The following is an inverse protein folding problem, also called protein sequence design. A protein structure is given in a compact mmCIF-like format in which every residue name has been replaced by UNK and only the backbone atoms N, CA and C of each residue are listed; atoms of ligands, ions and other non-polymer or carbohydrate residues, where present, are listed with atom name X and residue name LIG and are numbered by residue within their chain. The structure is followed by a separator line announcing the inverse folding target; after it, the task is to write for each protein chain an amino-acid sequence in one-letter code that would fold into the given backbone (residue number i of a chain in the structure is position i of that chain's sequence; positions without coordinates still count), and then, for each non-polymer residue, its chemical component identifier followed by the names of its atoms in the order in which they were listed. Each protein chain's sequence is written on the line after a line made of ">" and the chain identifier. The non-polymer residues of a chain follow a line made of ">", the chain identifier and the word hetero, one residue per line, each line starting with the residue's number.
data_IF_110047598809
#
_entry.id   IF_110047598809
#
_cell.length_a   1.000
_cell.length_b   1.000
_cell.length_c   1.000
_cell.angle_alpha   90.00
_cell.angle_beta   90.00
_cell.angle_gamma   90.00
#
_symmetry.space_group_name_H-M   'P 1'
#
loop_
_entity.id
_entity.type
_entity.pdbx_description
1 polymer ?
#
# COMPACT_ATOMS: atom_id res chain seq x y z
N UNK A 1 -6.53 0.49 33.10
CA UNK A 1 -7.28 -0.15 33.20
C UNK A 1 -7.67 -0.97 31.77
N UNK A 2 -7.16 -2.22 31.75
CA UNK A 2 -7.31 -2.59 30.15
C UNK A 2 -9.00 -2.60 29.84
N UNK A 3 -9.17 -2.26 28.53
CA UNK A 3 -10.42 -2.82 27.86
C UNK A 3 -10.91 -3.50 28.17
N UNK A 4 -12.09 -4.31 29.07
CA UNK A 4 -12.87 -5.52 29.01
C UNK A 4 -13.31 -5.85 27.85
N UNK A 5 -12.82 -6.67 26.54
CA UNK A 5 -13.32 -6.79 25.70
C UNK A 5 -14.54 -7.97 25.95
N UNK A 6 -15.52 -7.12 26.24
CA UNK A 6 -16.57 -7.62 26.76
C UNK A 6 -16.96 -8.92 26.20
N UNK A 7 -17.50 -10.56 26.80
CA UNK A 7 -17.86 -11.49 25.57
C UNK A 7 -19.08 -11.69 24.94
N UNK A 8 -19.92 -10.45 24.82
CA UNK A 8 -21.29 -10.45 23.94
C UNK A 8 -20.38 -9.97 22.65
N UNK A 9 -20.78 -10.67 21.57
CA UNK A 9 -20.60 -9.94 20.03
C UNK A 9 -21.63 -9.00 19.96
N UNK A 10 -20.84 -7.67 19.35
CA UNK A 10 -21.23 -6.67 18.97
C UNK A 10 -22.37 -7.28 17.32
N UNK A 11 -22.90 -6.29 17.25
CA UNK A 11 -24.20 -6.91 15.98
C UNK A 11 -24.68 -5.58 15.37
N UNK A 12 -24.82 -5.73 14.15
CA UNK A 12 -25.20 -4.62 12.94
C UNK A 12 -27.22 -4.65 13.37
N UNK A 13 -27.40 -3.37 13.60
CA UNK A 13 -28.73 -2.71 14.15
C UNK A 13 -29.25 -2.53 12.90
N UNK A 14 -28.95 -1.48 12.07
CA UNK A 14 -29.29 -0.71 10.23
C UNK A 14 -27.91 -0.75 9.89
N UNK A 15 -28.61 -0.84 8.66
CA UNK A 15 -27.37 -0.65 7.39
C UNK A 15 -27.77 0.47 6.82
N UNK A 16 -27.17 1.82 6.42
CA UNK A 16 -28.42 2.84 5.98
C UNK A 16 -27.47 3.34 4.81
N UNK A 17 -27.96 3.95 4.06
CA UNK A 17 -27.40 4.60 2.49
C UNK A 17 -28.42 5.63 2.39
N UNK A 18 -27.82 6.98 1.42
CA UNK A 18 -28.24 7.96 1.17
C UNK A 18 -27.95 8.28 -0.39
N UNK A 19 -28.42 9.52 -1.17
CA UNK A 19 -28.50 9.93 -2.27
C UNK A 19 -27.76 11.16 -2.11
N UNK A 20 -27.42 11.58 -1.19
CA UNK A 20 -26.59 12.63 -0.30
C UNK A 20 -27.53 13.40 0.56
N UNK A 21 -26.62 13.40 1.57
CA UNK A 21 -27.48 14.32 2.94
C UNK A 21 -27.83 13.47 3.74
N UNK A 22 -28.32 14.13 5.16
CA UNK A 22 -29.09 13.37 6.02
C UNK A 22 -30.57 13.79 5.88
N UNK A 23 -31.36 12.41 6.12
CA UNK A 23 -31.06 11.22 7.05
C UNK A 23 -30.80 9.90 5.67
N UNK A 24 -29.93 9.25 6.75
CA UNK A 24 -29.85 7.87 5.73
C UNK A 24 -30.60 6.99 6.03
N UNK A 25 -31.17 6.60 4.96
CA UNK A 25 -32.35 5.12 4.95
C UNK A 25 -32.27 3.79 5.14
N UNK A 26 -32.54 2.80 5.64
CA UNK A 26 -32.23 2.11 5.90
C UNK A 26 -32.63 0.75 4.27
N UNK A 27 -31.52 -0.22 4.37
CA UNK A 27 -31.69 -1.22 3.63
C UNK A 27 -31.53 -2.12 4.21
N UNK A 28 -31.86 -3.51 3.42
CA UNK A 28 -31.68 -4.54 4.18
C UNK A 28 -30.37 -5.39 3.47
N UNK A 29 -29.68 -5.11 2.81
CA UNK A 29 -27.78 -5.39 2.38
C UNK A 29 -27.35 -4.27 1.65
N UNK A 30 -26.45 -4.25 2.14
CA UNK A 30 -25.67 -2.91 1.76
C UNK A 30 -24.28 -4.07 1.51
N UNK A 31 -23.67 -3.90 0.55
CA UNK A 31 -22.19 -4.33 -0.16
C UNK A 31 -21.07 -3.16 0.21
N UNK A 32 -20.70 -3.71 0.62
CA UNK A 32 -19.71 -2.72 1.31
C UNK A 32 -18.26 -2.73 0.41
N UNK A 33 -17.17 -2.12 -0.22
CA UNK A 33 -16.23 -2.04 -0.64
C UNK A 33 -15.32 -0.89 -0.70
N UNK A 34 -14.57 -0.67 -0.83
CA UNK A 34 -13.04 0.45 -0.36
C UNK A 34 -13.58 2.18 -0.54
N UNK A 35 -14.25 2.18 -1.25
CA UNK A 35 -15.37 3.49 -1.33
C UNK A 35 -16.32 4.03 -0.36
N UNK A 36 -16.91 2.92 0.26
CA UNK A 36 -18.01 2.73 0.92
C UNK A 36 -19.22 2.04 0.78
N UNK A 37 -20.24 2.17 0.92
CA UNK A 37 -21.41 1.77 0.82
C UNK A 37 -22.24 1.51 -0.87
N UNK A 38 -22.20 0.48 -1.31
CA UNK A 38 -22.91 0.67 -2.78
C UNK A 38 -24.39 1.71 -2.90
N UNK A 39 -24.02 2.72 -3.71
CA UNK A 39 -26.07 3.49 -3.81
C UNK A 39 -25.63 4.71 -2.51
N UNK A 40 -24.69 4.46 -1.40
CA UNK A 40 -24.36 5.66 -0.46
C UNK A 40 -23.59 6.62 -1.18
N UNK A 41 -24.35 7.96 -1.58
CA UNK A 41 -23.77 9.37 -2.04
C UNK A 41 -23.37 10.35 -0.73
N UNK A 42 -22.47 11.05 -1.52
CA UNK A 42 -22.09 12.30 -0.18
C UNK A 42 -22.96 13.79 -1.15
N UNK A 43 -22.57 14.58 0.04
CA UNK A 43 -23.08 16.27 -0.62
C UNK A 43 -21.73 16.90 -1.07
N UNK A 44 -20.55 16.50 -0.72
CA UNK A 44 -19.12 16.61 -0.58
C UNK A 44 -18.45 15.96 -0.82
N UNK A 45 -18.13 15.74 -1.31
CA UNK A 45 -16.83 14.29 -1.79
C UNK A 45 -15.43 14.59 -0.94
N UNK A 46 -14.98 15.59 -1.02
CA UNK A 46 -14.08 16.66 -0.19
C UNK A 46 -13.70 17.07 1.14
N UNK A 47 -14.81 16.04 1.72
CA UNK A 47 -15.54 16.55 3.22
C UNK A 47 -15.19 14.90 3.87
N UNK A 48 -16.63 14.14 3.03
CA UNK A 48 -17.16 13.39 3.45
C UNK A 48 -16.62 11.82 2.69
N UNK A 49 -16.46 11.17 2.85
CA UNK A 49 -16.47 9.66 1.60
C UNK A 49 -14.56 9.54 1.22
N UNK A 50 -14.65 8.52 0.66
CA UNK A 50 -13.24 7.76 0.07
C UNK A 50 -12.80 7.29 0.92
N UNK A 51 -11.66 6.26 0.53
CA UNK A 51 -10.85 4.80 1.11
C UNK A 51 -10.91 4.75 2.94
N UNK A 52 -10.55 6.16 3.73
CA UNK A 52 -10.28 6.17 4.82
C UNK A 52 -11.48 6.51 5.50
N UNK A 53 -12.78 7.27 5.13
CA UNK A 53 -14.03 7.19 5.63
C UNK A 53 -14.99 6.82 4.77
N UNK A 54 -14.81 5.71 4.58
CA UNK A 54 -15.84 4.92 3.39
C UNK A 54 -16.96 4.28 4.31
N UNK A 55 -16.59 3.70 5.70
CA UNK A 55 -18.05 3.41 6.39
C UNK A 55 -17.92 4.78 7.86
N UNK A 56 -19.00 5.00 8.04
CA UNK A 56 -19.47 5.88 9.23
C UNK A 56 -20.00 4.97 10.11
N UNK A 57 -19.56 4.57 11.32
CA UNK A 57 -20.16 3.75 12.36
C UNK A 57 -20.72 4.87 13.76
N UNK A 58 -22.28 4.63 14.24
CA UNK A 58 -22.69 4.67 15.53
C UNK A 58 -23.54 3.63 16.37
N UNK A 59 -22.87 3.53 17.30
CA UNK A 59 -23.24 3.08 18.56
C UNK A 59 -25.11 3.42 19.02
N UNK A 60 -25.89 1.83 18.55
CA UNK A 60 -27.25 2.55 19.39
C UNK A 60 -27.08 2.86 20.80
N UNK A 61 -26.51 2.84 21.49
CA UNK A 61 -25.91 3.04 22.96
C UNK A 61 -26.22 4.80 22.58
N UNK A 62 -25.40 4.90 22.09
CA UNK A 62 -25.14 6.72 21.94
C UNK A 62 -26.60 7.38 21.87
N UNK A 63 -27.34 6.59 20.15
CA UNK A 63 -28.38 7.09 20.50
C UNK A 63 -29.74 7.21 21.19
N UNK A 64 -29.47 5.95 22.15
CA UNK A 64 -30.79 5.83 23.02
C UNK A 64 -30.21 6.78 24.38
N UNK A 65 -28.79 7.14 24.63
CA UNK A 65 -28.70 7.85 25.65
C UNK A 65 -29.10 9.33 25.36
N UNK A 66 -28.63 10.02 23.69
CA UNK A 66 -29.33 11.39 23.18
C UNK A 66 -31.24 11.32 23.44
N UNK A 67 -31.45 10.32 22.90
CA UNK A 67 -32.86 10.09 22.82
C UNK A 67 -33.60 10.06 24.87
N UNK A 68 -32.62 9.78 25.47
CA UNK A 68 -33.11 9.82 26.79
C UNK A 68 -32.99 11.02 27.24
N UNK A 69 -31.66 11.92 26.56
CA UNK A 69 -31.62 13.04 26.99
C UNK A 69 -32.90 14.16 25.85
N UNK A 70 -33.94 13.64 25.45
CA UNK A 70 -35.04 14.29 24.73
C UNK A 70 -34.73 14.74 23.37
N UNK A 71 -33.52 13.91 22.77
CA UNK A 71 -33.51 14.50 21.29
C UNK A 71 -34.16 13.43 20.18
N UNK A 72 -34.46 13.76 19.16
CA UNK A 72 -35.22 12.94 18.06
C UNK A 72 -34.56 12.31 17.40
N UNK A 73 -33.25 12.15 17.39
CA UNK A 73 -32.40 11.66 16.93
C UNK A 73 -32.91 9.71 16.89
N UNK A 74 -32.33 8.94 15.53
CA UNK A 74 -32.56 7.56 15.88
C UNK A 74 -31.72 6.68 14.48
N UNK A 75 -31.35 5.90 14.43
CA UNK A 75 -30.75 4.94 13.03
C UNK A 75 -30.22 5.58 11.91
N UNK A 76 -29.79 6.17 11.21
CA UNK A 76 -29.13 6.98 10.21
C UNK A 76 -29.47 8.36 9.89
N UNK A 77 -30.06 8.40 10.69
CA UNK A 77 -30.64 10.00 11.09
C UNK A 77 -29.45 11.38 11.19
N UNK A 78 -28.35 10.67 11.57
CA UNK A 78 -27.15 11.51 11.98
C UNK A 78 -25.97 10.80 10.95
N UNK A 79 -26.18 10.31 9.37
CA UNK A 79 -25.83 9.80 8.31
C UNK A 79 -24.98 8.87 8.39
N UNK A 80 -24.20 8.27 9.45
CA UNK A 80 -24.09 6.46 9.94
C UNK A 80 -24.88 5.64 8.78
N UNK A 81 -23.29 4.88 8.24
CA UNK A 81 -23.80 3.71 7.26
C UNK A 81 -24.32 2.58 8.24
N UNK A 82 -23.38 2.16 9.26
CA UNK A 82 -23.81 1.11 10.20
C UNK A 82 -24.36 1.51 11.62
N UNK A 83 -25.49 1.45 11.72
CA UNK A 83 -25.82 1.35 13.05
C UNK A 83 -25.76 0.07 14.24
N UNK A 84 -24.73 -0.03 14.79
CA UNK A 84 -24.66 -1.19 15.70
C UNK A 84 -24.80 -0.94 17.31
N UNK A 85 -24.94 -1.95 18.06
CA UNK A 85 -25.10 -2.53 19.63
C UNK A 85 -24.23 -3.49 19.92
N UNK A 86 -23.48 -2.95 21.39
CA UNK A 86 -22.68 -3.74 21.70
C UNK A 86 -21.13 -3.19 21.99
N UNK A 87 -21.13 -1.90 21.11
CA UNK A 87 -19.68 -1.79 20.91
C UNK A 87 -19.73 0.04 20.88
N UNK A 88 -19.14 0.76 21.50
CA UNK A 88 -18.83 1.74 21.98
C UNK A 88 -18.01 2.15 20.70
N UNK A 89 -17.88 2.65 19.84
CA UNK A 89 -17.09 2.78 18.62
C UNK A 89 -15.90 3.98 18.95
N UNK A 90 -16.60 5.10 19.40
CA UNK A 90 -15.70 5.99 19.87
C UNK A 90 -15.03 6.08 20.79
N UNK A 91 -14.80 4.90 21.96
CA UNK A 91 -14.18 4.44 23.08
C UNK A 91 -13.20 3.52 22.56
N UNK A 92 -12.66 2.79 21.77
CA UNK A 92 -12.32 2.49 21.22
C UNK A 92 -11.14 3.40 20.43
N UNK A 93 -9.42 2.43 20.38
CA UNK A 93 -8.31 3.13 19.34
C UNK A 93 -8.76 3.02 17.92
N UNK A 94 -8.04 4.27 17.52
CA UNK A 94 -7.86 4.25 16.23
C UNK A 94 -7.07 2.89 15.72
N UNK A 95 -7.03 2.37 14.33
CA UNK A 95 -6.71 1.11 14.09
C UNK A 95 -7.16 -0.05 14.60
N UNK A 96 -8.22 -0.48 15.34
CA UNK A 96 -9.48 -1.28 15.91
C UNK A 96 -9.63 -1.85 14.50
N UNK A 97 -9.52 -3.17 14.60
CA UNK A 97 -10.35 -4.07 13.74
C UNK A 97 -11.61 -4.81 13.68
N UNK A 98 -12.46 -4.63 13.23
CA UNK A 98 -13.66 -5.08 13.06
C UNK A 98 -14.36 -6.17 12.21
N UNK A 99 -14.45 -7.49 12.37
CA UNK A 99 -14.79 -8.83 11.59
C UNK A 99 -16.43 -8.43 11.43
N UNK A 100 -17.35 -7.68 10.54
CA UNK A 100 -18.83 -7.66 10.27
C UNK A 100 -19.32 -9.19 9.46
N UNK A 101 -19.94 -10.07 10.23
CA UNK A 101 -20.76 -11.26 9.35
C UNK A 101 -19.46 -11.68 8.60
N UNK A 102 -19.57 -12.43 7.99
CA UNK A 102 -18.25 -13.76 6.90
C UNK A 102 -17.38 -13.09 6.40
N UNK A 103 -17.39 -12.00 5.86
CA UNK A 103 -16.56 -11.31 4.53
C UNK A 103 -16.06 -9.73 5.15
N UNK A 104 -16.82 -8.82 5.67
CA UNK A 104 -16.13 -7.46 5.76
C UNK A 104 -15.31 -7.47 6.72
N UNK A 105 -14.33 -6.99 6.49
CA UNK A 105 -13.35 -6.31 7.48
C UNK A 105 -13.17 -4.95 7.17
N UNK A 106 -13.49 -4.30 8.41
CA UNK A 106 -13.05 -2.79 8.60
C UNK A 106 -12.22 -2.27 9.59
N UNK A 107 -11.17 -1.24 9.54
CA UNK A 107 -10.22 -0.39 10.48
C UNK A 107 -10.62 0.79 10.91
N UNK A 108 -10.96 0.69 11.85
CA UNK A 108 -11.43 2.66 12.65
C UNK A 108 -10.40 3.43 12.14
N UNK A 109 -10.47 4.85 11.78
CA UNK A 109 -9.40 5.13 10.77
C UNK A 109 -9.51 6.82 11.00
N UNK A 110 -10.80 7.20 12.11
CA UNK A 110 -10.70 8.73 12.37
C UNK A 110 -12.57 9.26 12.95
N UNK A 111 -12.10 9.68 13.98
CA UNK A 111 -13.49 10.40 14.47
C UNK A 111 -14.67 11.62 13.43
N UNK A 112 -15.45 11.53 13.82
CA UNK A 112 -16.40 12.63 12.92
C UNK A 112 -16.72 14.11 13.56
N UNK A 113 -16.42 14.72 12.97
CA UNK A 113 -16.95 16.69 13.38
C UNK A 113 -18.13 16.50 13.20
N UNK A 114 -18.76 16.71 14.07
CA UNK A 114 -19.98 16.92 13.76
C UNK A 114 -20.43 18.23 13.45
N UNK A 115 -21.39 18.54 12.61
CA UNK A 115 -21.46 19.75 11.41
C UNK A 115 -23.21 20.39 11.43
N UNK A 116 -23.88 21.35 10.70
CA UNK A 116 -24.48 22.04 11.10
C UNK A 116 -25.75 21.07 10.06
N UNK A 117 -25.64 19.83 9.75
CA UNK A 117 -26.19 19.29 9.00
C UNK A 117 -26.79 17.99 9.65
N UNK A 118 -26.61 18.16 11.49
CA UNK A 118 -26.85 17.60 12.71
C UNK A 118 -28.11 18.38 13.18
N UNK A 119 -28.09 19.19 13.12
CA UNK A 119 -29.20 20.22 14.21
C UNK A 119 -30.35 20.00 13.99
N UNK A 120 -31.36 19.21 13.14
CA UNK A 120 -32.73 18.39 13.48
C UNK A 120 -32.59 17.63 14.20
N UNK A 121 -31.24 16.71 14.65
CA UNK A 121 -31.39 15.58 15.23
C UNK A 121 -31.25 15.75 17.07
N UNK A 122 -31.19 17.56 17.10
CA UNK A 122 -31.38 18.21 18.21
C UNK A 122 -32.60 19.09 18.65
N UNK A 123 -33.34 18.58 19.86
CA UNK A 123 -34.27 19.81 20.23
C UNK A 123 -33.87 20.70 20.58
N UNK A 124 -32.57 21.03 20.98
CA UNK A 124 -32.22 22.28 21.61
C UNK A 124 -31.38 23.18 19.96
N UNK A 125 -31.25 22.15 19.12
CA UNK A 125 -30.18 22.52 17.94
C UNK A 125 -28.67 22.75 17.95
N UNK A 126 -28.23 21.91 19.41
CA UNK A 126 -26.72 21.80 19.92
C UNK A 126 -26.01 20.38 19.14
N UNK A 127 -25.85 20.20 18.42
CA UNK A 127 -25.16 18.95 17.57
C UNK A 127 -23.82 18.87 18.09
N UNK A 128 -23.43 20.04 19.45
CA UNK A 128 -22.21 19.38 20.04
C UNK A 128 -22.13 18.18 21.15
N UNK A 129 -23.47 17.87 21.27
CA UNK A 129 -23.78 16.81 21.79
C UNK A 129 -23.00 15.45 21.72
N UNK A 130 -22.46 15.55 19.92
CA UNK A 130 -21.90 14.76 19.39
C UNK A 130 -20.58 14.58 18.99
N UNK A 131 -19.91 15.75 19.86
CA UNK A 131 -18.51 16.32 19.69
C UNK A 131 -17.91 14.59 20.59
N UNK A 132 -16.84 14.03 19.72
CA UNK A 132 -15.90 13.67 20.83
C UNK A 132 -15.29 14.24 21.51
N UNK A 133 -14.50 15.48 21.64
CA UNK A 133 -13.93 15.80 22.65
C UNK A 133 -14.47 16.22 24.26
N UNK A 134 -16.36 16.48 23.65
CA UNK A 134 -17.27 16.96 25.05
C UNK A 134 -18.38 15.75 25.21
N UNK A 135 -18.91 14.80 24.63
CA UNK A 135 -19.70 13.39 24.89
C UNK A 135 -18.64 12.16 24.17
N UNK A 136 -17.32 11.90 24.72
CA UNK A 136 -16.42 10.87 24.30
C UNK A 136 -17.45 9.72 23.11
N UNK A 137 -18.55 9.21 24.61
CA UNK A 137 -19.42 8.23 23.89
C UNK A 137 -20.01 8.07 22.83
N UNK A 138 -20.02 9.32 22.57
CA UNK A 138 -21.48 9.73 21.92
C UNK A 138 -21.19 10.08 20.09
N UNK A 139 -20.31 10.29 20.01
CA UNK A 139 -19.47 10.30 18.62
C UNK A 139 -19.55 9.19 17.61
N UNK A 140 -19.78 9.69 16.46
CA UNK A 140 -19.24 8.71 15.39
C UNK A 140 -17.85 8.62 14.52
N UNK A 141 -18.03 7.40 14.39
CA UNK A 141 -16.60 6.88 13.88
C UNK A 141 -16.22 6.21 12.48
N UNK A 142 -15.08 6.66 11.33
CA UNK A 142 -15.57 6.38 10.12
C UNK A 142 -14.32 5.04 10.55
N UNK A 143 -14.73 3.90 9.53
CA UNK A 143 -13.81 3.10 9.47
C UNK A 143 -13.27 3.03 7.83
N UNK A 144 -11.57 2.65 7.60
CA UNK A 144 -11.75 2.19 5.87
C UNK A 144 -12.00 0.41 5.80
N UNK A 145 -11.88 0.29 4.82
CA UNK A 145 -12.69 -1.24 4.59
C UNK A 145 -10.98 -2.20 4.49
N UNK A 146 -11.22 -3.20 4.80
CA UNK A 146 -9.75 -4.13 4.88
C UNK A 146 -9.93 -5.22 3.68
N UNK A 147 -10.94 -5.26 3.82
CA UNK A 147 -11.88 -6.69 2.82
C UNK A 147 -13.52 -6.44 2.64
N UNK A 148 -13.46 -6.41 1.32
CA UNK A 148 -14.93 -6.09 0.99
C UNK A 148 -15.98 -6.83 1.54
N UNK A 149 -17.20 -7.17 1.54
CA UNK A 149 -18.09 -8.11 2.04
C UNK A 149 -19.86 -7.16 2.18
N UNK A 150 -20.55 -8.22 2.14
CA UNK A 150 -22.13 -7.69 2.57
C UNK A 150 -21.71 -7.55 3.73
N UNK A 151 -23.13 -6.74 4.44
CA UNK A 151 -23.33 -6.45 5.37
C UNK A 151 -25.08 -6.50 5.60
N UNK A 152 -25.49 -7.10 6.56
CA UNK A 152 -27.07 -7.16 6.52
C UNK A 152 -27.12 -6.81 8.37
N UNK A 153 -28.45 -6.39 9.03
CA UNK A 153 -28.92 -6.07 10.13
C UNK A 153 -28.98 -7.72 10.35
N UNK A 154 -28.42 -7.72 11.73
CA UNK A 154 -28.39 -9.13 12.61
C UNK A 154 -27.03 -9.31 13.06
N UNK A 155 -25.82 -8.91 11.43
CA UNK A 155 -24.67 -9.53 11.42
C UNK A 155 -23.73 -9.37 12.72
N UNK A 156 -22.84 -10.59 13.22
CA UNK A 156 -22.34 -10.55 14.27
C UNK A 156 -21.14 -9.77 14.23
N UNK A 157 -20.43 -8.74 14.53
CA UNK A 157 -19.27 -8.46 15.19
C UNK A 157 -18.59 -8.69 16.04
N UNK A 158 -17.05 -8.50 16.04
CA UNK A 158 -16.15 -9.31 16.23
C UNK A 158 -14.84 -8.29 16.05
N UNK A 159 -14.46 -7.67 17.33
CA UNK A 159 -13.16 -6.89 17.44
C UNK A 159 -11.72 -7.72 17.60
N UNK A 160 -11.01 -7.27 16.54
CA UNK A 160 -9.50 -7.36 17.03
C UNK A 160 -8.87 -5.70 17.22
N UNK A 161 -8.24 -6.05 18.45
CA UNK A 161 -7.15 -4.68 18.85
C UNK A 161 -6.00 -4.15 17.87
N UNK A 162 -6.10 -3.17 17.58
CA UNK A 162 -4.84 -2.32 17.06
C UNK A 162 -3.72 -3.41 17.26
N UNK A 163 -3.34 -3.86 16.07
CA UNK A 163 -1.87 -4.45 15.88
C UNK A 163 -0.85 -3.83 16.62
N UNK A 164 0.53 -4.35 17.79
CA UNK A 164 1.76 -3.28 18.00
C UNK A 164 2.14 -3.04 16.98
N UNK A 165 3.03 -1.93 17.04
CA UNK A 165 4.39 -1.36 16.35
C UNK A 165 5.08 -2.62 15.51
N UNK A 166 5.45 -3.51 15.86
CA UNK A 166 6.79 -4.40 15.45
C UNK A 166 5.35 -5.08 14.84
N UNK A 167 4.27 -6.07 15.08
CA UNK A 167 3.16 -6.68 14.51
C UNK A 167 2.87 -5.91 13.28
N UNK A 168 2.56 -4.53 13.48
CA UNK A 168 2.03 -3.91 12.25
C UNK A 168 2.84 -4.08 10.76
N UNK A 169 4.54 -3.35 11.42
CA UNK A 169 5.38 -3.21 10.71
C UNK A 169 5.99 -4.57 10.14
N UNK A 170 5.64 -5.71 10.79
CA UNK A 170 5.95 -7.32 10.34
C UNK A 170 5.02 -7.52 9.12
N UNK A 171 4.03 -6.93 9.48
CA UNK A 171 2.47 -7.10 7.95
C UNK A 171 2.80 -6.49 7.13
N UNK A 172 3.19 -4.89 7.55
CA UNK A 172 3.52 -4.13 6.25
C UNK A 172 4.79 -4.85 5.33
N UNK A 173 5.84 -5.00 5.85
CA UNK A 173 6.92 -6.23 5.53
C UNK A 173 6.23 -6.86 5.07
N UNK A 174 5.79 -8.25 5.18
CA UNK A 174 5.12 -9.13 4.36
C UNK A 174 4.81 -8.97 2.91
N UNK A 175 3.38 -7.32 2.89
CA UNK A 175 3.09 -7.29 2.09
C UNK A 175 4.40 -6.30 0.78
N UNK A 176 4.73 -5.95 1.44
CA UNK A 176 6.12 -5.18 0.40
C UNK A 176 6.97 -5.84 0.10
N UNK A 177 7.77 -7.19 0.69
CA UNK A 177 8.34 -7.90 -0.04
C UNK A 177 7.50 -9.11 -0.98
N UNK A 178 6.31 -9.27 -0.97
CA UNK A 178 5.63 -9.90 -1.91
C UNK A 178 5.19 -9.04 -2.95
N UNK A 179 5.17 -7.98 -2.82
CA UNK A 179 5.04 -7.28 -3.75
C UNK A 179 6.33 -6.73 -4.99
N UNK A 180 7.20 -6.64 -4.38
CA UNK A 180 8.75 -6.23 -4.73
C UNK A 180 9.32 -7.70 -5.37
N UNK A 181 8.79 -9.06 -4.47
CA UNK A 181 9.34 -10.08 -5.29
C UNK A 181 8.52 -10.30 -6.47
N UNK A 182 7.05 -9.83 -6.94
CA UNK A 182 6.25 -10.04 -7.72
C UNK A 182 6.44 -9.11 -8.76
N UNK A 183 6.97 -7.82 -8.68
CA UNK A 183 7.97 -6.98 -9.26
C UNK A 183 9.33 -7.18 -10.15
N UNK A 184 10.23 -8.24 -9.72
CA UNK A 184 10.93 -8.93 -9.69
C UNK A 184 10.84 -9.82 -10.83
N UNK A 185 9.77 -10.71 -10.13
CA UNK A 185 9.15 -12.09 -11.38
C UNK A 185 9.08 -11.11 -12.27
N UNK A 186 8.28 -10.37 -12.60
CA UNK A 186 7.72 -9.66 -14.02
C UNK A 186 9.16 -9.41 -14.85
N UNK A 187 10.21 -8.70 -14.23
CA UNK A 187 11.09 -8.41 -15.04
C UNK A 187 12.26 -9.40 -15.59
N UNK A 188 11.76 -10.63 -14.68
CA UNK A 188 12.63 -11.85 -15.15
C UNK A 188 11.84 -12.55 -16.15
N UNK A 189 10.41 -12.70 -16.38
CA UNK A 189 10.03 -13.01 -17.49
C UNK A 189 9.69 -12.05 -18.72
N UNK A 190 9.96 -10.65 -18.27
CA UNK A 190 9.91 -9.79 -19.87
C UNK A 190 11.49 -9.67 -20.45
N UNK A 191 12.81 -10.10 -19.31
CA UNK A 191 13.86 -10.48 -20.04
C UNK A 191 13.93 -12.20 -21.15
N UNK A 192 13.56 -12.77 -20.24
CA UNK A 192 13.06 -13.95 -21.34
C UNK A 192 12.03 -14.16 -22.42
N UNK A 193 10.67 -13.32 -22.38
CA UNK A 193 10.08 -13.06 -23.92
C UNK A 193 11.10 -11.63 -24.91
N UNK A 194 11.99 -10.79 -24.10
CA UNK A 194 12.84 -10.06 -24.87
C UNK A 194 14.07 -11.00 -25.48
N UNK A 195 14.11 -12.67 -25.30
CA UNK A 195 14.87 -12.86 -25.84
C UNK A 195 16.31 -13.36 -25.07
N UNK A 196 16.00 -12.93 -23.90
CA UNK A 196 17.45 -13.33 -23.31
C UNK A 196 17.45 -14.38 -22.29
N UNK A 197 18.57 -15.73 -22.07
CA UNK A 197 18.82 -16.85 -21.17
C UNK A 197 18.60 -16.30 -19.98
N UNK A 198 17.98 -16.99 -19.34
CA UNK A 198 16.75 -16.49 -17.88
C UNK A 198 16.26 -17.86 -17.44
N UNK A 199 16.67 -18.75 -16.40
CA UNK A 199 15.70 -19.41 -15.51
C UNK A 199 14.94 -18.84 -14.57
N UNK A 200 13.98 -19.15 -14.52
CA UNK A 200 12.87 -18.29 -13.50
C UNK A 200 12.27 -19.78 -12.87
N UNK A 201 12.01 -19.62 -11.44
CA UNK A 201 11.63 -20.61 -10.54
C UNK A 201 10.81 -19.60 -9.75
N UNK A 202 9.65 -19.98 -9.57
CA UNK A 202 8.54 -19.21 -8.78
C UNK A 202 7.86 -20.69 -7.73
N UNK A 203 7.62 -20.79 -6.58
CA UNK A 203 7.49 -22.28 -5.88
C UNK A 203 6.68 -21.34 -4.50
N UNK A 204 5.73 -21.06 -4.54
CA UNK A 204 4.61 -20.38 -3.65
C UNK A 204 5.66 -18.83 -3.47
N UNK A 205 6.08 -18.53 -2.46
CA UNK A 205 6.56 -17.31 -1.84
C UNK A 205 8.00 -16.74 -2.04
N UNK A 206 8.80 -17.85 -2.62
CA UNK A 206 10.19 -17.92 -2.93
C UNK A 206 10.28 -17.93 -4.41
N UNK A 207 10.91 -16.81 -5.30
CA UNK A 207 11.19 -16.63 -6.28
C UNK A 207 12.86 -17.00 -6.72
N UNK A 208 12.98 -17.60 -7.73
CA UNK A 208 14.29 -17.79 -8.24
C UNK A 208 14.72 -17.52 -9.35
N UNK A 209 15.73 -16.53 -9.78
CA UNK A 209 16.52 -16.37 -11.52
C UNK A 209 17.53 -16.65 -11.35
N UNK A 210 18.40 -16.93 -12.49
CA UNK A 210 19.51 -16.79 -12.68
C UNK A 210 19.84 -16.87 -14.18
N UNK A 211 20.87 -16.07 -14.73
CA UNK A 211 20.75 -16.22 -16.24
C UNK A 211 22.24 -15.74 -16.78
N UNK A 212 22.39 -17.01 -17.14
CA UNK A 212 24.29 -16.42 -17.84
C UNK A 212 24.88 -15.23 -19.03
N UNK A 213 23.13 -14.69 -19.41
CA UNK A 213 23.48 -13.88 -20.50
C UNK A 213 23.58 -11.97 -19.75
N UNK A 214 22.89 -11.91 -18.95
CA UNK A 214 23.20 -10.87 -17.91
C UNK A 214 23.55 -11.00 -16.12
N UNK A 215 24.71 -10.95 -16.14
CA UNK A 215 25.42 -10.91 -14.58
C UNK A 215 24.62 -10.07 -13.86
N UNK A 216 25.00 -9.94 -12.89
CA UNK A 216 24.68 -9.16 -11.35
C UNK A 216 23.59 -9.51 -10.90
N UNK A 217 22.56 -8.33 -9.60
CA UNK A 217 21.85 -9.30 -8.50
C UNK A 217 20.37 -8.83 -9.43
N UNK A 218 20.18 -8.25 -10.71
CA UNK A 218 18.69 -7.58 -11.16
C UNK A 218 18.36 -8.79 -11.56
N UNK A 219 18.91 -9.80 -11.72
CA UNK A 219 18.70 -10.95 -12.80
C UNK A 219 18.96 -12.64 -12.90
N UNK A 220 19.74 -12.70 -11.65
CA UNK A 220 20.45 -13.82 -10.68
C UNK A 220 20.24 -13.81 -8.81
N UNK A 221 18.55 -13.29 -8.76
CA UNK A 221 18.19 -13.30 -7.35
C UNK A 221 17.63 -14.61 -6.69
N UNK A 222 17.70 -14.67 -5.62
CA UNK A 222 16.18 -14.89 -4.72
C UNK A 222 15.55 -14.45 -3.69
N UNK A 223 14.28 -13.98 -4.15
CA UNK A 223 13.26 -13.40 -3.43
C UNK A 223 12.27 -14.10 -2.30
N UNK A 224 11.78 -13.36 -1.41
CA UNK A 224 10.68 -14.20 -0.57
C UNK A 224 11.32 -14.29 0.33
N UNK A 225 12.49 -14.85 0.28
CA UNK A 225 13.11 -15.49 1.66
C UNK A 225 13.34 -14.66 2.87
N UNK A 226 13.39 -13.80 3.03
CA UNK A 226 13.22 -12.83 4.37
C UNK A 226 11.94 -13.67 4.66
N UNK A 227 11.00 -13.91 4.17
CA UNK A 227 9.79 -14.53 4.86
C UNK A 227 10.08 -16.17 5.41
N UNK A 228 10.28 -16.70 4.64
CA UNK A 228 10.89 -18.27 4.39
C UNK A 228 12.18 -18.63 4.76
N UNK A 229 12.71 -18.37 5.47
CA UNK A 229 14.27 -18.41 5.22
C UNK A 229 14.45 -19.81 5.62
N UNK A 230 14.19 -20.90 5.86
CA UNK A 230 13.85 -21.98 5.54
C UNK A 230 14.44 -23.18 4.28
N UNK A 231 13.65 -22.07 3.44
CA UNK A 231 14.46 -22.06 2.13
C UNK A 231 15.22 -22.03 1.14
N UNK A 232 16.30 -21.09 2.05
CA UNK A 232 17.46 -21.11 1.76
C UNK A 232 18.64 -22.26 0.77
N UNK A 233 18.37 -22.96 1.35
CA UNK A 233 19.05 -24.50 0.56
C UNK A 233 18.44 -24.51 -0.57
N UNK A 234 17.26 -24.68 -0.72
CA UNK A 234 16.75 -24.69 -2.04
C UNK A 234 16.90 -23.41 -2.88
N UNK A 235 17.33 -22.33 -2.71
CA UNK A 235 18.09 -21.52 -3.47
C UNK A 235 19.51 -21.28 -3.64
N UNK A 236 20.31 -21.70 -2.48
CA UNK A 236 21.64 -22.16 -2.98
C UNK A 236 21.67 -23.11 -3.86
N UNK A 237 20.91 -24.63 -3.72
CA UNK A 237 20.47 -25.74 -4.38
C UNK A 237 20.27 -25.47 -5.93
N UNK A 238 19.67 -24.04 -6.39
CA UNK A 238 19.63 -23.91 -7.54
C UNK A 238 20.55 -23.09 -7.98
N UNK A 239 21.76 -21.89 -7.53
CA UNK A 239 22.43 -21.47 -8.39
C UNK A 239 23.65 -22.18 -8.02
N UNK A 240 23.88 -23.98 -7.15
CA UNK A 240 24.82 -24.70 -7.81
C UNK A 240 24.78 -25.52 -8.93
N UNK A 241 23.07 -25.52 -9.24
CA UNK A 241 22.83 -26.25 -10.33
C UNK A 241 22.84 -25.23 -11.79
N UNK A 242 22.53 -24.08 -11.50
CA UNK A 242 23.03 -23.16 -12.71
C UNK A 242 24.70 -22.75 -13.40
N UNK A 243 25.07 -23.13 -12.14
CA UNK A 243 27.12 -22.65 -11.89
C UNK A 243 26.72 -20.98 -12.07
N UNK A 244 26.04 -19.96 -11.43
CA UNK A 244 25.57 -18.75 -11.55
C UNK A 244 26.11 -18.36 -10.35
N UNK A 245 26.66 -17.12 -9.62
CA UNK A 245 26.36 -16.28 -8.97
C UNK A 245 25.58 -15.91 -8.63
N UNK A 246 24.55 -16.07 -7.15
CA UNK A 246 23.36 -16.02 -7.02
C UNK A 246 23.41 -14.36 -5.46
N UNK A 247 22.31 -14.17 -5.74
CA UNK A 247 22.09 -13.06 -4.68
C UNK A 247 20.78 -13.14 -3.66
N UNK A 248 21.09 -13.69 -2.56
CA UNK A 248 19.78 -13.64 -1.69
C UNK A 248 19.41 -12.67 -0.83
N UNK A 249 18.14 -12.43 -0.94
CA UNK A 249 17.76 -11.42 0.04
C UNK A 249 16.91 -11.94 1.22
N UNK A 250 17.58 -10.98 2.23
CA UNK A 250 17.32 -11.78 3.89
C UNK A 250 17.42 -10.54 4.38
N UNK A 251 16.61 -10.82 6.19
CA UNK A 251 17.29 -9.63 7.31
C UNK A 251 18.46 -9.81 7.96
N UNK A 252 18.84 -11.30 8.10
CA UNK A 252 19.82 -11.49 8.68
C UNK A 252 20.81 -12.18 7.60
N UNK A 253 22.24 -12.09 8.54
CA UNK A 253 23.48 -12.88 7.17
C UNK A 253 23.08 -14.30 7.35
N UNK A 254 23.10 -15.12 6.11
CA UNK A 254 22.64 -16.77 6.48
C UNK A 254 24.27 -17.61 6.44
N UNK A 255 24.88 -17.17 6.40
CA UNK A 255 26.27 -17.93 7.03
C UNK A 255 27.26 -17.12 7.75
N UNK A 256 28.38 -17.80 8.15
CA UNK A 256 28.91 -16.85 8.54
C UNK A 256 29.93 -16.08 7.32
N UNK A 257 30.42 -14.90 7.84
CA UNK A 257 31.35 -14.61 6.61
C UNK A 257 30.47 -14.19 5.67
N UNK A 258 28.99 -13.99 5.71
CA UNK A 258 28.61 -13.44 4.53
C UNK A 258 28.33 -11.89 3.76
N UNK A 259 29.18 -12.28 2.37
CA UNK A 259 29.43 -10.74 1.80
C UNK A 259 27.57 -10.25 1.47
N UNK A 260 27.69 -8.56 2.01
CA UNK A 260 26.79 -8.13 2.02
C UNK A 260 26.83 -7.28 0.41
N UNK A 261 26.38 -7.77 -0.72
CA UNK A 261 25.93 -6.82 -2.34
C UNK A 261 25.27 -5.27 -1.40
N UNK A 262 24.02 -5.32 -1.31
CA UNK A 262 23.86 -4.17 -1.05
C UNK A 262 22.63 -4.36 0.42
N UNK A 263 22.56 -3.07 1.29
CA UNK A 263 21.53 -3.05 2.36
C UNK A 263 20.29 -2.33 1.90
N UNK A 264 19.14 -2.04 2.36
CA UNK A 264 18.03 -1.66 1.81
C UNK A 264 16.72 -1.06 2.98
N UNK A 265 16.78 0.05 3.38
CA UNK A 265 15.84 0.21 3.77
C UNK A 265 14.33 0.15 3.04
N UNK A 266 13.60 -0.66 3.87
CA UNK A 266 12.01 -0.90 2.98
C UNK A 266 11.07 0.34 3.52
N UNK A 267 10.49 0.90 2.79
CA UNK A 267 9.77 2.06 3.39
C UNK A 267 8.43 1.82 2.85
N UNK A 268 7.20 2.08 3.82
CA UNK A 268 5.88 1.94 3.62
C UNK A 268 5.02 2.75 3.80
N UNK A 269 3.94 3.30 3.49
CA UNK A 269 2.99 4.75 3.81
C UNK A 269 1.67 4.51 3.38
N UNK A 270 0.70 4.66 3.76
CA UNK A 270 -0.56 5.43 2.94
C UNK A 270 -0.61 5.90 1.46
N UNK A 271 -1.11 5.23 0.68
CA UNK A 271 -1.25 6.53 -0.64
C UNK A 271 -2.13 7.67 -0.56
N UNK A 272 -3.31 7.47 0.13
CA UNK A 272 -3.50 8.61 1.09
C UNK A 272 -3.27 10.12 1.84
N UNK A 273 -1.83 9.82 2.69
CA UNK A 273 -1.04 10.28 2.96
C UNK A 273 0.04 11.05 2.45
N UNK A 274 0.02 10.59 1.39
CA UNK A 274 1.15 10.98 0.13
C UNK A 274 0.89 11.93 -0.27
N UNK A 275 1.40 13.63 0.19
CA UNK A 275 1.24 14.62 -0.31
C UNK A 275 1.46 14.45 -2.19
N UNK A 276 0.16 15.42 -2.69
CA UNK A 276 0.14 15.68 -3.65
C UNK A 276 1.28 16.60 -3.78
N UNK A 277 1.63 16.24 -5.26
CA UNK A 277 3.05 16.95 -5.47
C UNK A 277 3.25 17.46 -6.80
N UNK A 278 2.56 18.70 -7.27
CA UNK A 278 2.42 19.48 -8.62
C UNK A 278 4.36 19.02 -9.38
N UNK A 279 4.33 18.95 -10.82
CA UNK A 279 5.38 18.96 -11.44
C UNK A 279 5.88 20.16 -11.39
N UNK A 280 7.14 20.37 -10.85
CA UNK A 280 8.00 21.51 -11.11
C UNK A 280 7.65 22.58 -12.07
N UNK A 281 8.10 23.70 -12.70
CA UNK A 281 7.76 24.80 -13.36
C UNK A 281 8.86 24.21 -14.65
N UNK A 282 8.19 23.97 -15.87
CA UNK A 282 9.07 23.50 -17.02
C UNK A 282 8.90 21.90 -17.07
N UNK A 283 8.68 21.49 -16.06
CA UNK A 283 8.66 19.75 -15.72
C UNK A 283 7.40 18.53 -16.32
N UNK A 284 7.50 18.24 -17.41
CA UNK A 284 6.25 17.26 -17.86
C UNK A 284 6.63 16.28 -17.29
N UNK A 285 5.55 15.78 -16.32
CA UNK A 285 5.34 14.19 -15.67
C UNK A 285 4.63 13.30 -16.29
N UNK A 286 4.93 12.55 -17.12
CA UNK A 286 3.53 11.79 -17.63
C UNK A 286 3.86 10.19 -17.35
N UNK A 287 3.11 8.73 -18.03
CA UNK A 287 3.16 7.81 -18.20
C UNK A 287 3.51 7.50 -19.60
N UNK A 288 4.59 6.65 -19.54
CA UNK A 288 4.79 6.48 -21.37
C UNK A 288 4.47 5.10 -21.43
N UNK A 289 4.05 4.95 -23.05
CA UNK A 289 3.84 3.92 -24.00
C UNK A 289 5.09 3.06 -24.16
N UNK A 290 4.89 1.64 -24.30
CA UNK A 290 5.83 0.78 -24.58
C UNK A 290 7.29 0.78 -25.53
N UNK A 291 6.81 1.62 -26.52
CA UNK A 291 7.99 2.00 -27.97
C UNK A 291 8.58 3.17 -27.47
N UNK A 292 8.58 3.82 -26.18
CA UNK A 292 9.08 4.61 -25.48
C UNK A 292 10.40 4.28 -24.48
N UNK A 293 10.03 2.89 -24.16
CA UNK A 293 11.55 2.25 -23.62
C UNK A 293 12.72 2.44 -24.03
N UNK A 294 12.90 2.75 -24.71
CA UNK A 294 14.74 3.29 -24.86
C UNK A 294 14.98 4.77 -24.15
N UNK A 295 13.28 5.70 -24.26
CA UNK A 295 13.97 6.90 -23.74
C UNK A 295 13.61 6.95 -21.98
N UNK A 296 13.17 5.88 -21.36
CA UNK A 296 12.86 5.75 -20.24
C UNK A 296 14.58 5.13 -19.73
N UNK A 297 14.96 4.61 -20.60
CA UNK A 297 16.73 3.78 -20.28
C UNK A 297 17.65 4.75 -20.42
N UNK A 298 17.34 5.93 -20.76
CA UNK A 298 18.40 7.04 -21.11
C UNK A 298 19.00 8.12 -19.77
N UNK A 299 17.47 8.15 -18.89
CA UNK A 299 17.57 8.62 -17.65
C UNK A 299 18.93 7.36 -16.90
N UNK A 300 18.65 6.63 -16.96
CA UNK A 300 19.45 5.81 -16.17
C UNK A 300 20.86 5.50 -16.33
N UNK A 301 21.17 5.47 -17.58
CA UNK A 301 22.53 5.41 -18.43
C UNK A 301 23.15 6.72 -17.88
N UNK A 302 23.05 7.66 -17.42
CA UNK A 302 23.63 9.18 -17.04
C UNK A 302 24.46 9.18 -15.56
N UNK A 303 23.37 7.84 -14.51
CA UNK A 303 23.36 7.77 -13.17
C UNK A 303 24.28 6.60 -12.84
N UNK A 304 25.62 6.71 -12.50
CA UNK A 304 26.83 5.59 -12.10
C UNK A 304 26.40 4.78 -11.19
N UNK A 305 25.26 5.00 -10.65
CA UNK A 305 24.12 3.82 -9.21
C UNK A 305 22.95 3.68 -9.81
N UNK A 306 23.01 2.93 -10.82
CA UNK A 306 21.64 2.47 -11.60
C UNK A 306 22.24 0.56 -11.29
N UNK A 307 21.98 -0.31 -10.53
CA UNK A 307 22.11 -1.34 -10.39
C UNK A 307 22.37 -2.36 -11.47
N UNK A 308 23.52 -2.62 -11.16
CA UNK A 308 24.22 -3.88 -11.33
C UNK A 308 24.12 -4.43 -13.14
N UNK A 309 24.44 -3.71 -13.98
CA UNK A 309 24.98 -3.50 -15.29
C UNK A 309 26.04 -4.09 -15.02
N UNK A 310 27.26 -4.60 -14.88
CA UNK A 310 28.99 -4.37 -15.00
C UNK A 310 29.35 -4.12 -16.54
N UNK A 311 30.66 -3.51 -16.38
CA UNK A 311 30.88 -2.97 -17.76
C UNK A 311 31.31 -4.01 -18.61
N UNK A 312 30.66 -4.10 -20.08
CA UNK A 312 30.79 -4.72 -21.20
C UNK A 312 30.00 -6.19 -21.43
N UNK A 313 28.69 -5.78 -20.79
CA UNK A 313 27.77 -6.57 -20.76
C UNK A 313 26.47 -6.06 -22.20
N UNK A 314 25.68 -6.65 -22.63
CA UNK A 314 24.09 -5.89 -22.98
C UNK A 314 23.67 -5.48 -22.48
N UNK A 315 23.23 -4.07 -22.69
CA UNK A 315 21.99 -3.58 -21.79
C UNK A 315 20.87 -3.91 -21.92
N UNK A 316 19.94 -4.94 -21.04
CA UNK A 316 19.30 -5.86 -21.34
C UNK A 316 17.13 -4.49 -20.83
N UNK A 317 17.93 -3.42 -20.30
CA UNK A 317 16.84 -2.81 -19.85
C UNK A 317 15.99 -2.25 -21.14
N UNK A 318 16.68 -1.54 -22.20
CA UNK A 318 15.41 -0.79 -22.94
C UNK A 318 14.54 -2.23 -22.79
N UNK A 319 14.88 -3.64 -23.71
CA UNK A 319 13.59 -4.50 -24.23
C UNK A 319 12.66 -4.97 -22.92
N UNK A 320 13.10 -5.19 -21.78
CA UNK A 320 12.65 -5.51 -20.78
C UNK A 320 11.92 -4.57 -20.09
N UNK A 321 12.30 -2.85 -20.29
CA UNK A 321 11.27 -1.95 -19.76
C UNK A 321 9.94 -2.06 -21.13
N UNK A 322 10.63 -2.42 -22.42
CA UNK A 322 9.27 -2.32 -23.25
C UNK A 322 7.99 -3.50 -23.23
N UNK A 323 8.90 -4.81 -22.81
CA UNK A 323 7.76 -6.51 -22.21
C UNK A 323 7.10 -5.71 -20.97
N UNK A 324 7.86 -5.31 -20.20
CA UNK A 324 6.97 -4.53 -18.99
C UNK A 324 5.89 -3.82 -18.97
N UNK A 325 5.84 -3.03 -19.99
CA UNK A 325 5.28 -1.92 -20.12
C UNK A 325 4.13 -2.84 -21.01
N UNK A 326 4.30 -3.46 -21.89
CA UNK A 326 3.35 -3.91 -23.24
C UNK A 326 2.23 -4.87 -22.44
N UNK A 327 3.13 -5.35 -21.67
CA UNK A 327 2.38 -6.39 -20.78
C UNK A 327 1.52 -5.87 -19.65
N UNK A 328 1.27 -4.85 -19.22
CA UNK A 328 1.08 -4.24 -18.19
C UNK A 328 1.68 -4.56 -16.74
N UNK A 329 2.97 -5.40 -17.10
CA UNK A 329 3.23 -5.05 -15.61
C UNK A 329 3.73 -4.56 -14.65
N UNK A 330 3.96 -3.11 -15.22
CA UNK A 330 4.72 -2.29 -14.95
C UNK A 330 4.59 -0.99 -15.20
N UNK A 331 3.82 0.14 -14.70
CA UNK A 331 3.64 1.54 -15.07
C UNK A 331 5.19 2.20 -15.40
N UNK A 332 5.53 2.84 -16.19
CA UNK A 332 6.57 3.72 -16.57
C UNK A 332 6.29 5.51 -16.38
N UNK A 333 6.88 5.44 -15.98
CA UNK A 333 6.90 7.16 -15.51
C UNK A 333 8.17 7.88 -15.95
N UNK A 334 8.47 9.00 -17.02
CA UNK A 334 9.17 10.25 -17.33
C UNK A 334 8.80 11.60 -16.86
N UNK A 335 10.21 12.11 -16.63
CA UNK A 335 10.19 13.45 -16.24
C UNK A 335 10.95 14.14 -16.94
N UNK A 336 10.32 14.89 -18.25
CA UNK A 336 11.01 15.70 -19.41
C UNK A 336 10.98 17.50 -18.94
N UNK A 337 11.82 17.88 -19.62
CA UNK A 337 12.10 19.49 -19.98
C UNK A 337 12.66 19.55 -20.83
N UNK A 338 12.03 20.61 -21.96
CA UNK A 338 12.07 20.46 -23.26
C UNK A 338 12.13 19.46 -24.30
N UNK A 339 11.23 18.54 -23.75
CA UNK A 339 11.21 17.17 -24.68
C UNK A 339 12.19 15.94 -24.30
N UNK A 340 13.16 16.31 -23.54
CA UNK A 340 14.24 15.86 -22.79
C UNK A 340 14.11 14.93 -21.81
N UNK A 341 14.40 13.52 -21.52
CA UNK A 341 14.03 12.78 -20.14
C UNK A 341 15.00 13.44 -19.59
N UNK A 342 14.78 13.75 -18.31
CA UNK A 342 15.85 14.38 -17.24
C UNK A 342 15.33 13.57 -15.81
N UNK A 343 14.46 12.69 -15.68
CA UNK A 343 13.75 11.42 -14.48
C UNK A 343 13.12 10.49 -14.87
N UNK A 344 12.87 9.87 -14.66
CA UNK A 344 12.58 8.67 -14.62
C UNK A 344 12.13 7.83 -12.83
N UNK A 345 11.00 6.86 -13.38
CA UNK A 345 10.48 5.93 -12.12
C UNK A 345 9.21 5.13 -12.14
N UNK A 346 9.29 3.89 -11.54
CA UNK A 346 8.03 2.81 -12.17
C UNK A 346 7.28 2.30 -11.27
N UNK A 347 5.75 2.19 -11.28
CA UNK A 347 5.27 1.52 -10.28
C UNK A 347 4.32 0.18 -11.04
N UNK A 348 4.86 -0.79 -10.33
CA UNK A 348 4.20 -2.24 -10.29
C UNK A 348 3.03 -2.45 -9.09
N UNK A 349 2.21 -2.87 -9.90
CA UNK A 349 0.84 -3.34 -8.68
C UNK A 349 0.86 -4.67 -8.08
N UNK A 350 0.85 -4.98 -7.40
CA UNK A 350 0.70 -6.64 -6.46
C UNK A 350 -0.28 -6.64 -5.82
N UNK A 351 -1.63 -7.55 -5.84
CA UNK A 351 -3.33 -7.31 -5.07
C UNK A 351 -3.30 -5.40 -4.70
N UNK A 352 -3.37 -5.59 -3.61
CA UNK A 352 -3.76 -3.70 -3.07
C UNK A 352 -2.42 -3.20 -2.86
N UNK A 353 -1.31 -3.41 -3.21
CA UNK A 353 -0.20 -2.66 -2.83
C UNK A 353 0.67 -2.00 -3.99
N UNK A 354 0.70 -0.80 -3.92
CA UNK A 354 1.87 -0.26 -5.45
C UNK A 354 3.42 -0.60 -4.77
N UNK A 355 3.90 -0.99 -5.33
CA UNK A 355 5.88 -0.95 -5.21
C UNK A 355 6.40 0.18 -6.30
N UNK A 356 6.64 1.14 -5.79
CA UNK A 356 7.60 2.40 -5.91
C UNK A 356 8.73 1.82 -6.60
N UNK A 357 9.05 1.54 -7.85
CA UNK A 357 10.73 0.83 -8.17
C UNK A 357 11.48 1.99 -9.16
N UNK A 358 12.46 2.06 -8.51
CA UNK A 358 13.52 3.60 -8.88
C UNK A 358 13.07 4.39 -9.45
N UNK A 359 13.51 5.58 -9.18
CA UNK A 359 13.42 7.00 -9.34
C UNK A 359 15.09 7.71 -9.79
N UNK A 360 15.07 8.05 -10.81
CA UNK A 360 16.43 8.24 -11.22
C UNK A 360 15.87 9.68 -11.47
N UNK A 361 16.61 10.71 -11.30
CA UNK A 361 16.95 12.21 -11.82
C UNK A 361 17.99 12.60 -12.24
N UNK A 362 18.45 12.95 -13.54
CA UNK A 362 20.00 13.11 -13.96
C UNK A 362 20.93 14.20 -13.31
N UNK A 363 21.90 14.21 -13.28
CA UNK A 363 22.78 15.16 -11.95
C UNK A 363 22.45 16.51 -12.28
N UNK A 364 22.11 16.72 -13.66
CA UNK A 364 21.78 18.42 -13.85
C UNK A 364 20.27 18.78 -13.86
N UNK A 365 19.47 18.01 -13.45
CA UNK A 365 17.90 18.07 -12.82
C UNK A 365 17.80 18.12 -11.09
N UNK A 366 18.67 17.92 -10.78
CA UNK A 366 18.72 17.55 -9.21
C UNK A 366 18.33 18.77 -8.63
N UNK A 367 17.78 18.82 -7.27
CA UNK A 367 17.95 19.76 -6.41
C UNK A 367 16.25 20.16 -7.03
N UNK A 368 15.48 20.23 -7.87
CA UNK A 368 14.56 20.59 -8.56
C UNK A 368 12.92 20.16 -7.87
N UNK A 369 13.09 19.47 -6.94
CA UNK A 369 11.72 18.72 -6.78
C UNK A 369 11.38 17.50 -7.79
N UNK A 370 11.88 17.38 -8.52
CA UNK A 370 11.30 16.13 -9.99
C UNK A 370 11.89 14.89 -9.36
N UNK A 371 11.56 14.48 -8.47
CA UNK A 371 11.74 13.06 -7.65
C UNK A 371 10.63 12.76 -6.91
N UNK A 372 10.14 13.78 -5.82
CA UNK A 372 9.16 14.25 -5.40
C UNK A 372 7.69 13.64 -5.93
N UNK A 373 8.09 14.89 -7.02
CA UNK A 373 6.54 14.76 -8.04
C UNK A 373 7.05 13.60 -8.75
N UNK A 374 7.46 12.57 -9.42
CA UNK A 374 7.65 11.43 -9.77
C UNK A 374 7.12 10.28 -8.99
N UNK A 375 7.21 10.60 -7.38
CA UNK A 375 6.86 9.24 -6.46
C UNK A 375 5.09 10.16 -6.26
N UNK A 376 4.76 11.70 -5.91
CA UNK A 376 3.47 11.65 -6.10
C UNK A 376 2.58 11.21 -7.29
N UNK A 377 3.68 11.46 -8.83
CA UNK A 377 2.76 10.67 -9.83
C UNK A 377 2.35 9.47 -10.04
N UNK A 378 3.47 8.55 -9.13
CA UNK A 378 3.09 6.84 -9.19
C UNK A 378 2.14 6.69 -7.84
N UNK A 379 1.88 7.41 -6.75
CA UNK A 379 1.22 7.21 -6.10
C UNK A 379 -0.79 7.60 -6.56
N UNK A 380 -0.82 8.83 -7.14
CA UNK A 380 -1.61 9.02 -7.67
C UNK A 380 -2.54 7.68 -8.51
N UNK A 381 -1.30 6.84 -9.43
CA UNK A 381 -1.50 5.80 -10.03
C UNK A 381 -1.95 5.07 -9.65
N UNK A 382 -1.14 4.29 -8.37
CA UNK A 382 -1.66 3.09 -7.38
C UNK A 382 -2.90 3.87 -6.72
N UNK A 383 -3.12 4.99 -6.63
CA UNK A 383 -4.53 5.06 -5.96
C UNK A 383 -5.84 4.97 -6.74
N UNK A 384 -5.70 5.46 -7.91
CA UNK A 384 -6.43 4.84 -9.06
C UNK A 384 -6.51 3.17 -9.37
N UNK A 385 -5.49 2.58 -9.15
CA UNK A 385 -5.46 1.26 -9.20
C UNK A 385 -6.38 0.52 -8.44
N UNK A 386 -6.76 1.39 -7.02
CA UNK A 386 -7.46 0.89 -5.89
C UNK A 386 -6.27 0.28 -4.61
N UNK A 387 -5.19 0.64 -4.73
CA UNK A 387 -4.12 0.20 -3.54
C UNK A 387 -4.23 0.75 -2.50
N UNK A 388 -3.92 0.19 -1.25
CA UNK A 388 -4.21 0.92 0.26
C UNK A 388 -2.93 1.13 0.54
N UNK A 389 -1.58 0.31 0.16
CA UNK A 389 -0.42 0.17 0.37
C UNK A 389 0.32 1.00 -0.48
N UNK A 390 1.40 1.56 -0.67
CA UNK A 390 2.55 1.56 -1.14
C UNK A 390 3.91 1.69 -0.63
N UNK A 391 5.14 1.27 -1.03
CA UNK A 391 6.14 1.08 -0.93
C UNK A 391 7.24 1.20 -1.77
N UNK A 392 8.38 1.00 -1.30
CA UNK A 392 9.55 1.15 -1.97
C UNK A 392 11.24 0.58 -0.94
N UNK A 393 11.70 0.55 -1.82
CA UNK A 393 13.03 0.65 -1.16
C UNK A 393 14.31 1.35 -1.77
N UNK A 394 15.35 1.98 -0.77
CA UNK A 394 16.02 3.05 -0.58
C UNK A 394 17.07 2.95 0.27
N UNK A 395 18.71 2.53 -0.08
CA UNK A 395 19.54 2.66 1.06
C UNK A 395 19.54 4.20 1.98
N UNK A 396 19.79 3.72 3.15
CA UNK A 396 19.35 4.12 3.93
C UNK A 396 20.16 5.29 4.07
N UNK A 397 20.09 6.63 5.00
CA UNK A 397 20.60 7.75 4.81
C UNK A 397 20.89 8.53 3.45
N UNK A 398 20.57 8.03 2.61
CA UNK A 398 20.50 8.64 0.90
C UNK A 398 19.65 9.92 0.99
N UNK A 399 19.37 10.65 -0.20
CA UNK A 399 18.43 11.30 -0.64
C UNK A 399 17.27 10.70 -0.80
N UNK A 400 17.39 9.42 -1.42
CA UNK A 400 15.99 8.65 -2.14
C UNK A 400 15.43 8.39 -0.79
N UNK A 401 16.24 8.15 0.41
CA UNK A 401 15.49 8.18 1.22
C UNK A 401 14.81 9.36 2.02
N UNK A 402 15.57 9.93 2.53
CA UNK A 402 14.91 11.52 3.24
C UNK A 402 13.69 11.83 1.87
N UNK A 403 13.90 11.17 0.99
CA UNK A 403 12.63 12.02 -0.22
C UNK A 403 11.39 11.06 0.37
N UNK A 404 11.78 10.15 -0.01
CA UNK A 404 10.29 9.28 0.74
C UNK A 404 9.60 9.65 2.37
N UNK A 405 10.77 9.38 2.89
CA UNK A 405 10.24 10.16 4.65
C UNK A 405 9.44 11.65 4.35
N UNK A 406 9.67 12.76 3.02
CA UNK A 406 9.27 13.87 3.30
C UNK A 406 8.00 13.23 2.27
N UNK A 407 7.64 12.50 1.78
CA UNK A 407 6.63 11.87 1.02
C UNK A 407 5.14 11.33 1.97
N UNK A 408 6.08 11.03 3.32
CA UNK A 408 5.15 10.21 3.70
C UNK A 408 5.03 8.72 4.18
N UNK A 409 6.20 8.29 3.43
CA UNK A 409 6.70 6.75 3.69
C UNK A 409 7.21 6.54 4.91
N UNK A 410 7.37 5.49 5.65
CA UNK A 410 8.16 5.68 6.78
C UNK A 410 9.21 4.09 6.83
N UNK A 411 10.05 3.98 7.26
CA UNK A 411 11.12 3.00 6.87
C UNK A 411 10.32 2.09 8.35
N UNK A 412 10.17 0.79 7.98
CA UNK A 412 9.37 -0.29 8.41
C UNK A 412 10.39 -1.37 8.58
N UNK A 413 11.37 -1.56 7.85
CA UNK A 413 12.50 -2.74 7.92
C UNK A 413 13.54 -2.40 7.02
N UNK A 414 14.64 -3.35 7.50
CA UNK A 414 15.64 -3.38 6.27
C UNK A 414 15.51 -4.82 6.14
N UNK A 415 17.10 -5.12 4.87
CA UNK A 415 17.40 -6.33 4.34
C UNK A 415 17.77 -5.83 3.26
N UNK A 416 19.02 -7.47 3.37
CA UNK A 416 20.09 -6.81 2.44
C UNK A 416 20.53 -8.09 1.42
N UNK A 417 21.02 -8.15 0.40
CA UNK A 417 21.46 -8.38 -0.16
C UNK A 417 22.87 -9.49 -0.21
N UNK A 418 23.03 -10.40 0.45
CA UNK A 418 23.87 -11.61 0.22
C UNK A 418 24.59 -11.99 -1.31
N UNK A 419 25.81 -12.24 -1.01
CA UNK A 419 26.19 -13.08 -2.38
C UNK A 419 26.40 -14.63 -2.19
N UNK A 420 26.21 -15.29 -2.99
CA UNK A 420 26.24 -16.79 -2.68
C UNK A 420 26.86 -17.36 -4.25
N UNK A 421 27.93 -17.44 -4.00
CA UNK A 421 29.09 -18.16 -5.20
C UNK A 421 28.73 -19.73 -4.96
N UNK A 422 28.67 -20.21 -6.45
CA UNK A 422 28.25 -21.90 -6.42
C UNK A 422 28.80 -22.36 -5.82
N UNK A 423 28.62 -23.34 -5.03
CA UNK A 423 29.63 -24.70 -5.10
C UNK A 423 30.41 -25.62 -6.64
N UNK A 424 31.86 -25.64 -6.54
CA UNK A 424 31.94 -26.27 -7.50
C UNK A 424 31.13 -28.57 -7.02
N UNK A 425 30.72 -28.61 -8.29
CA UNK A 425 30.09 -29.97 -7.97
C UNK A 425 31.19 -30.93 -8.42
N UNK A 426 31.77 -31.57 -7.24
CA UNK A 426 32.17 -32.99 -6.75
C UNK A 426 31.80 -33.78 -7.86
N UNK A 427 32.30 -33.94 -9.14
CA UNK A 427 32.22 -34.79 -10.12
C UNK A 427 32.45 -36.41 -9.83
#
# INVERSE_FOLDING_TARGET
>A
MEPNVGSTPGRVVQVSISRGGVPKLPISVGQVGRLGVEGDAHHEDTVHGGPHRAVCLLAMEAIERMQADGHPIGPGSAGENLTTTGIEWSLLPVGTRARIGDMLEIELSDSTTPCSTQVANFSDGNFNRMNIVVHPSDSRMYARVVSDGPVRPGDEIRLSPPLDGNAADELLLKRLDRAETKSSVAAWKAAKHAGFQIHVVEDGELAMSASPDIPGPAFNQASGLARIPNLLSRATDFYDRQGTTGYVWLEAPPWPNAVVSLELGMFAGDPLAVPAEAAPEGVLIRRIDPDEAERYTQVRSGSATAGGVTDGGPNPWPQVYAELARHNARQLFLAEIDGRPVGNGSLHISARTGWLRGATVSPAARGRGIQRALVAARVAAAIAAGCDLVGASAESGTVSARNLERMGLRQVGRRSSYVYEPQPRLL
#
